data_IF_641220537872
#
_entry.id   IF_641220537872
#
_cell.length_a   1.000
_cell.length_b   1.000
_cell.length_c   1.000
_cell.angle_alpha   90.00
_cell.angle_beta   90.00
_cell.angle_gamma   90.00
#
_symmetry.space_group_name_H-M   'P 1'
#
loop_
_entity.id
_entity.type
_entity.pdbx_description
1 polymer ?
#
# COMPACT_ATOMS: atom_id res chain seq x y z
N UNK A 1 -20.73 -10.32 -8.95
CA UNK A 1 -19.69 -12.03 -8.48
C UNK A 1 -18.94 -11.62 -9.17
N UNK A 2 -17.57 -12.38 -8.53
CA UNK A 2 -16.39 -12.30 -10.06
C UNK A 2 -16.89 -13.86 -10.45
N UNK A 3 -16.71 -14.00 -11.62
CA UNK A 3 -17.30 -15.26 -12.40
C UNK A 3 -16.02 -16.64 -12.53
N UNK A 4 -15.14 -16.52 -11.31
CA UNK A 4 -14.31 -17.59 -11.22
C UNK A 4 -14.41 -19.00 -10.93
N UNK A 5 -14.51 -19.60 -11.44
CA UNK A 5 -14.33 -21.31 -10.81
C UNK A 5 -13.71 -21.63 -9.90
N UNK A 6 -13.95 -22.07 -8.91
CA UNK A 6 -12.98 -22.42 -7.52
C UNK A 6 -11.75 -23.34 -8.30
N UNK A 7 -11.89 -24.11 -9.35
CA UNK A 7 -10.76 -24.89 -9.63
C UNK A 7 -9.67 -23.91 -9.98
N UNK A 8 -9.78 -22.99 -10.73
CA UNK A 8 -9.61 -21.72 -11.44
C UNK A 8 -8.42 -21.15 -10.06
N UNK A 9 -9.61 -20.54 -9.13
CA UNK A 9 -9.03 -20.21 -8.02
C UNK A 9 -7.92 -20.92 -7.03
N UNK A 10 -7.91 -22.06 -6.79
CA UNK A 10 -7.29 -23.03 -6.43
C UNK A 10 -5.94 -23.21 -7.53
N UNK A 11 -5.79 -23.35 -8.67
CA UNK A 11 -4.77 -22.63 -9.58
C UNK A 11 -3.95 -21.70 -9.13
N UNK A 12 -4.73 -20.44 -9.22
CA UNK A 12 -3.87 -19.11 -9.00
C UNK A 12 -3.48 -19.33 -7.66
N UNK A 13 -4.15 -19.40 -7.05
CA UNK A 13 -3.38 -19.72 -5.26
C UNK A 13 -2.05 -20.41 -4.91
N UNK A 14 -2.10 -21.58 -6.13
CA UNK A 14 -0.55 -22.35 -6.09
C UNK A 14 0.33 -22.01 -6.79
N UNK A 15 -0.09 -21.21 -7.39
CA UNK A 15 1.19 -19.69 -8.89
C UNK A 15 1.96 -18.99 -7.55
N UNK A 16 0.65 -17.75 -6.59
CA UNK A 16 1.08 -16.66 -6.24
C UNK A 16 2.29 -16.69 -5.36
N UNK A 17 2.51 -18.13 -4.51
CA UNK A 17 3.68 -18.23 -3.70
C UNK A 17 4.92 -17.71 -4.56
N UNK A 18 5.21 -18.29 -5.68
CA UNK A 18 6.59 -18.28 -6.62
C UNK A 18 6.41 -17.28 -7.45
N UNK A 19 5.57 -16.49 -7.80
CA UNK A 19 5.57 -15.08 -8.37
C UNK A 19 6.04 -14.18 -7.10
N UNK A 20 5.80 -14.01 -5.89
CA UNK A 20 5.80 -13.59 -4.72
C UNK A 20 7.74 -13.54 -3.93
N UNK A 21 7.56 -15.09 -3.97
CA UNK A 21 9.49 -15.30 -3.83
C UNK A 21 9.93 -14.65 -4.78
N UNK A 22 9.70 -14.38 -5.69
CA UNK A 22 10.74 -13.71 -6.68
C UNK A 22 10.70 -11.68 -6.88
N UNK A 23 9.83 -11.77 -5.56
CA UNK A 23 9.60 -10.34 -5.49
C UNK A 23 8.83 -9.06 -6.45
N UNK A 24 8.35 -9.98 -7.96
CA UNK A 24 8.16 -9.08 -8.77
C UNK A 24 6.39 -8.80 -8.60
N UNK A 25 6.28 -7.61 -8.16
CA UNK A 25 4.84 -6.81 -8.29
C UNK A 25 4.37 -7.42 -6.91
N UNK A 26 5.10 -7.73 -5.85
CA UNK A 26 4.50 -7.98 -4.71
C UNK A 26 3.05 -7.48 -4.03
N UNK A 27 2.73 -5.98 -4.03
CA UNK A 27 1.52 -5.41 -3.53
C UNK A 27 0.63 -6.10 -4.70
N UNK A 28 0.68 -6.13 -5.60
CA UNK A 28 -0.71 -6.60 -6.76
C UNK A 28 -1.03 -8.30 -6.30
N UNK A 29 0.25 -8.83 -5.97
CA UNK A 29 0.06 -10.35 -5.67
C UNK A 29 -0.59 -10.34 -4.35
N UNK A 30 -0.39 -9.77 -3.31
CA UNK A 30 -0.87 -9.36 -2.35
C UNK A 30 -2.46 -8.68 -2.17
N UNK A 31 -2.65 -8.31 -3.16
CA UNK A 31 -3.87 -7.89 -3.03
C UNK A 31 -4.87 -8.49 -3.79
N UNK A 32 -4.28 -9.30 -5.07
CA UNK A 32 -4.93 -10.54 -5.44
C UNK A 32 -5.46 -11.66 -4.50
N UNK A 33 -4.21 -12.42 -3.87
CA UNK A 33 -4.12 -13.04 -2.49
C UNK A 33 -5.14 -12.83 -1.49
N UNK A 34 -5.28 -11.49 -0.96
CA UNK A 34 -6.44 -11.14 -0.11
C UNK A 34 -8.11 -10.72 -0.79
N UNK A 35 -7.81 -11.01 -1.94
CA UNK A 35 -9.35 -10.63 -2.68
C UNK A 35 -9.71 -12.26 -3.08
N UNK A 36 -8.82 -12.81 -3.57
CA UNK A 36 -9.33 -14.29 -3.42
C UNK A 36 -9.99 -15.10 -1.86
N UNK A 37 -8.76 -14.75 -1.40
CA UNK A 37 -9.19 -15.59 0.33
C UNK A 37 -10.19 -15.00 0.58
N UNK A 38 -10.79 -13.43 0.72
CA UNK A 38 -12.33 -12.93 1.14
C UNK A 38 -13.23 -13.47 0.10
N UNK A 39 -13.02 -13.45 -1.13
CA UNK A 39 -14.23 -14.00 -1.78
C UNK A 39 -14.85 -15.56 -1.72
N UNK A 40 -13.78 -16.37 -1.79
CA UNK A 40 -13.99 -17.77 -1.89
C UNK A 40 -13.62 -18.26 -0.46
N UNK A 41 -13.46 -17.95 0.99
CA UNK A 41 -13.21 -18.19 2.12
C UNK A 41 -13.83 -19.59 2.82
N UNK A 42 -14.92 -19.89 2.73
CA UNK A 42 -15.24 -20.60 2.80
C UNK A 42 -14.75 -22.44 2.00
N UNK A 43 -14.53 -22.26 0.68
CA UNK A 43 -14.45 -23.70 -0.04
C UNK A 43 -12.53 -23.49 -0.07
N UNK A 44 -11.90 -22.52 0.26
CA UNK A 44 -10.39 -22.53 0.82
C UNK A 44 -10.03 -23.58 1.54
N UNK A 45 -10.51 -22.95 2.94
CA UNK A 45 -10.67 -23.32 3.89
C UNK A 45 -10.78 -25.33 4.12
N UNK A 46 -12.13 -25.50 3.70
CA UNK A 46 -12.22 -26.75 3.48
C UNK A 46 -11.40 -27.51 2.67
N UNK A 47 -10.54 -26.94 1.71
CA UNK A 47 -9.43 -27.92 0.88
C UNK A 47 -7.98 -27.46 1.43
N UNK A 48 -7.80 -28.73 2.04
CA UNK A 48 -6.70 -29.14 2.56
C UNK A 48 -5.08 -28.64 2.06
N UNK A 49 -5.72 -28.86 0.55
CA UNK A 49 -4.37 -29.06 -0.46
C UNK A 49 -4.22 -27.65 -0.59
N UNK A 50 -5.10 -26.61 -0.75
CA UNK A 50 -4.35 -25.28 -0.62
C UNK A 50 -3.40 -24.87 0.77
N UNK A 51 -3.25 -25.72 1.95
CA UNK A 51 -2.53 -24.68 3.10
C UNK A 51 -1.32 -24.57 2.29
N UNK A 52 -0.50 -25.60 2.29
CA UNK A 52 1.10 -25.38 2.09
C UNK A 52 1.07 -24.53 1.49
N UNK A 53 0.29 -23.66 0.34
CA UNK A 53 0.06 -22.65 -0.96
C UNK A 53 -0.05 -21.48 0.19
N UNK A 54 -0.82 -21.69 1.03
CA UNK A 54 -1.07 -20.51 2.06
C UNK A 54 -0.17 -20.31 2.91
N UNK A 55 0.44 -20.93 3.51
CA UNK A 55 1.66 -20.86 4.69
C UNK A 55 2.75 -20.55 3.66
N UNK A 56 3.02 -20.47 2.18
CA UNK A 56 4.00 -20.54 1.41
C UNK A 56 3.74 -18.88 0.96
N UNK A 57 2.51 -18.33 0.82
CA UNK A 57 2.09 -16.88 0.33
C UNK A 57 2.05 -16.24 1.94
N UNK A 58 1.50 -16.69 2.79
CA UNK A 58 1.84 -15.68 3.87
C UNK A 58 3.27 -15.62 4.41
N UNK A 59 4.37 -16.65 3.96
CA UNK A 59 5.77 -16.29 4.27
C UNK A 59 6.82 -15.14 3.76
N UNK A 60 6.19 -15.44 2.26
CA UNK A 60 6.97 -14.66 1.23
C UNK A 60 5.91 -13.44 1.51
N UNK A 61 4.54 -13.32 1.40
CA UNK A 61 4.01 -11.68 1.39
C UNK A 61 5.15 -10.84 2.77
N UNK A 62 4.86 -11.73 3.80
CA UNK A 62 6.08 -10.66 5.02
C UNK A 62 7.24 -10.37 4.87
N UNK A 63 7.50 -11.63 4.18
CA UNK A 63 9.28 -11.05 3.90
C UNK A 63 9.51 -10.34 3.07
N UNK A 64 9.12 -10.05 1.47
CA UNK A 64 9.04 -9.30 0.77
C UNK A 64 8.26 -8.12 1.28
N UNK A 65 7.08 -7.89 1.87
CA UNK A 65 6.28 -6.81 1.98
C UNK A 65 7.58 -6.17 3.29
N UNK A 66 8.05 -6.64 4.40
CA UNK A 66 9.34 -6.15 5.02
C UNK A 66 10.32 -5.86 4.81
N UNK A 67 11.22 -6.58 3.41
CA UNK A 67 11.94 -6.03 2.37
C UNK A 67 12.06 -4.86 1.97
N UNK A 68 10.86 -4.60 1.12
CA UNK A 68 10.62 -3.25 0.76
C UNK A 68 10.38 -2.51 1.63
N UNK A 69 9.49 -2.55 2.41
CA UNK A 69 9.39 -1.27 3.57
C UNK A 69 10.84 -0.35 4.18
N UNK A 70 11.27 -1.64 4.62
CA UNK A 70 12.90 -1.50 5.11
C UNK A 70 14.13 -0.80 4.30
N UNK A 71 13.64 -1.23 2.88
CA UNK A 71 14.69 -0.53 1.98
C UNK A 71 14.25 0.57 1.87
N UNK A 72 12.69 0.97 1.89
CA UNK A 72 12.38 2.87 1.00
C UNK A 72 12.35 3.12 3.32
N UNK A 73 11.97 2.71 4.03
CA UNK A 73 12.23 3.49 5.20
C UNK A 73 13.50 3.49 5.35
N UNK A 74 14.79 2.98 5.39
CA UNK A 74 15.96 3.47 5.27
C UNK A 74 16.52 4.30 4.47
N UNK A 75 16.12 4.14 3.61
CA UNK A 75 16.43 5.38 2.55
C UNK A 75 15.83 6.75 2.74
N UNK A 76 14.34 6.73 3.23
CA UNK A 76 13.79 7.77 3.64
C UNK A 76 14.03 8.54 4.87
N UNK A 77 14.74 7.95 6.05
CA UNK A 77 15.16 8.09 7.08
C UNK A 77 16.61 8.74 6.44
N UNK A 78 18.01 8.36 6.11
CA UNK A 78 18.66 8.81 5.12
C UNK A 78 18.19 10.08 4.88
N UNK A 79 17.74 10.17 3.61
CA UNK A 79 17.34 11.69 2.90
C UNK A 79 16.90 12.52 3.81
N UNK A 80 16.37 12.04 5.19
CA UNK A 80 15.71 13.09 5.98
C UNK A 80 16.96 13.73 7.08
N UNK A 81 17.60 12.77 7.23
CA UNK A 81 19.09 13.14 8.05
C UNK A 81 19.68 13.94 7.11
N UNK A 82 20.14 13.57 5.98
CA UNK A 82 20.96 14.79 4.64
C UNK A 82 20.50 15.84 4.80
N UNK A 83 18.96 16.23 4.42
CA UNK A 83 17.98 17.21 4.37
C UNK A 83 18.89 17.99 5.30
N UNK A 84 18.37 17.47 6.99
CA UNK A 84 18.45 18.24 8.56
C UNK A 84 20.12 19.00 8.25
N UNK A 85 21.01 17.64 8.03
CA UNK A 85 22.40 18.50 7.90
C UNK A 85 22.90 19.52 7.15
N UNK A 86 22.33 19.26 5.80
CA UNK A 86 22.28 20.77 4.91
C UNK A 86 21.35 22.06 5.11
N UNK A 87 20.45 21.54 5.58
CA UNK A 87 19.49 23.05 5.87
C UNK A 87 20.42 23.60 7.63
N UNK A 88 20.99 22.28 8.29
CA UNK A 88 21.52 23.09 9.79
C UNK A 88 22.86 24.11 9.22
N UNK A 89 23.58 23.69 7.84
CA UNK A 89 24.81 24.22 7.43
C UNK A 89 24.74 25.34 6.54
N UNK A 90 23.93 25.23 6.29
CA UNK A 90 23.44 26.62 5.30
C UNK A 90 22.38 27.76 5.96
N UNK A 91 22.17 27.48 6.94
CA UNK A 91 21.16 28.38 8.11
C UNK A 91 19.49 28.75 6.91
N UNK A 92 19.31 27.60 6.34
CA UNK A 92 18.02 28.33 5.47
C UNK A 92 17.11 26.96 5.63
N UNK A 93 16.18 26.98 5.54
CA UNK A 93 15.29 25.73 6.07
C UNK A 93 14.51 25.52 4.64
N UNK A 94 14.81 25.08 3.47
CA UNK A 94 14.68 24.90 2.44
C UNK A 94 13.64 24.31 1.81
N UNK A 95 12.69 23.34 2.57
CA UNK A 95 11.72 22.70 2.28
C UNK A 95 10.41 23.09 3.40
N UNK A 96 10.80 23.50 4.93
CA UNK A 96 9.64 24.21 5.64
C UNK A 96 8.75 24.94 5.31
N UNK A 97 9.21 26.03 4.54
CA UNK A 97 8.52 27.25 4.08
C UNK A 97 7.68 26.82 3.09
N UNK A 98 8.02 25.92 2.27
CA UNK A 98 7.15 26.00 0.42
C UNK A 98 6.34 24.77 0.82
N UNK A 99 6.37 23.86 2.17
CA UNK A 99 5.27 23.13 2.78
C UNK A 99 4.53 23.21 3.70
N UNK A 100 4.57 24.59 3.91
CA UNK A 100 3.53 25.01 5.11
C UNK A 100 2.87 25.62 4.14
N UNK A 101 3.18 26.65 2.95
CA UNK A 101 2.31 27.30 2.15
C UNK A 101 1.67 26.68 1.43
N UNK A 102 2.05 25.57 0.76
CA UNK A 102 1.05 24.45 0.34
C UNK A 102 0.14 24.14 1.00
N UNK A 103 0.58 23.59 2.38
CA UNK A 103 -0.97 22.88 3.55
C UNK A 103 -1.63 24.36 3.92
N UNK A 104 -1.20 25.24 3.77
CA UNK A 104 -2.13 26.78 4.22
C UNK A 104 -2.99 26.86 2.98
N UNK A 105 -2.19 26.96 1.34
CA UNK A 105 -2.85 26.73 0.63
C UNK A 105 -4.45 25.79 0.06
N UNK A 106 -4.01 24.58 0.79
CA UNK A 106 -4.71 23.37 0.66
C UNK A 106 -6.32 23.54 1.66
N UNK A 107 -5.78 24.43 3.07
CA UNK A 107 -7.03 24.59 4.16
C UNK A 107 -7.80 25.81 3.31
N UNK A 108 -6.96 26.46 2.75
CA UNK A 108 -8.10 27.95 2.41
C UNK A 108 -8.99 27.38 1.24
N UNK A 109 -8.35 26.40 0.65
CA UNK A 109 -9.22 26.32 -0.65
C UNK A 109 -10.38 24.95 -0.15
N UNK A 110 -10.44 24.13 0.75
CA UNK A 110 -11.04 23.25 1.68
C UNK A 110 -12.16 23.96 2.22
N UNK A 111 -11.65 24.94 3.06
CA UNK A 111 -12.85 26.08 3.59
C UNK A 111 -13.71 26.48 2.41
N UNK A 112 -13.09 27.37 1.23
CA UNK A 112 -14.14 27.42 0.19
C UNK A 112 -14.71 26.88 -0.23
N UNK A 113 -14.63 25.75 -0.57
CA UNK A 113 -15.27 24.79 -1.17
C UNK A 113 -16.84 24.18 -0.05
N UNK A 114 -16.08 24.25 1.36
CA UNK A 114 -17.32 24.14 2.28
C UNK A 114 -18.24 25.24 2.01
N UNK A 115 -17.67 26.60 2.18
CA UNK A 115 -18.46 27.71 2.15
C UNK A 115 -19.56 27.64 0.86
N UNK A 116 -18.79 27.13 -0.32
CA UNK A 116 -19.74 27.30 -1.50
C UNK A 116 -20.91 26.29 -1.50
N UNK A 117 -20.65 25.21 -0.79
CA UNK A 117 -21.78 23.84 -0.41
C UNK A 117 -22.64 24.30 0.45
N UNK A 118 -22.19 24.97 1.37
CA UNK A 118 -23.50 25.36 2.48
C UNK A 118 -24.17 26.81 2.12
N UNK A 119 -23.84 27.40 0.93
CA UNK A 119 -24.62 28.52 0.02
C UNK A 119 -25.36 28.38 -0.93
N UNK A 120 -24.44 27.26 -1.39
CA UNK A 120 -25.72 26.42 -2.70
C UNK A 120 -26.65 25.37 -1.99
N UNK A 121 -26.63 25.26 -0.55
CA UNK A 121 -27.76 24.43 0.18
C UNK A 121 -28.95 25.24 0.46
N UNK A 122 -28.91 26.13 0.99
CA UNK A 122 -29.37 27.65 0.98
C UNK A 122 -30.39 28.10 0.08
N UNK A 123 -30.45 27.24 -1.45
CA UNK A 123 -31.04 27.69 -2.42
C UNK A 123 -32.42 27.21 -3.01
#
# INVERSE_FOLDING_TARGET
MMILPFSAVCEILQILPTLLSRGVQTELICKISMFLLKLHYAPIIANQYLLGALEKLLRHGNQQVKELRDLIGYNYYGIKFIQKEVEAADSVQLFRDASRAKTKANRKQKQREKLKKSIMAFN
#
